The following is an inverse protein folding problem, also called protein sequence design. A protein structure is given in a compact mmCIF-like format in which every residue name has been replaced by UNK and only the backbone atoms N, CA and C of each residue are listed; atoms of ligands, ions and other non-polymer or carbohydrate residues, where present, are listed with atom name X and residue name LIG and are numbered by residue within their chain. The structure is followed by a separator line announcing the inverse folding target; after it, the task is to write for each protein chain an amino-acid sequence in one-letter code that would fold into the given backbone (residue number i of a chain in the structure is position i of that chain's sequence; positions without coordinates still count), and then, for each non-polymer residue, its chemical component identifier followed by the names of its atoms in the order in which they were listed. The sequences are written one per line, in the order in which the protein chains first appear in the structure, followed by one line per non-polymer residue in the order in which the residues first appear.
data_IF_862698905140
#
_entry.id   IF_862698905140
#
_cell.length_a   1.000
_cell.length_b   1.000
_cell.length_c   1.000
_cell.angle_alpha   90.00
_cell.angle_beta   90.00
_cell.angle_gamma   90.00
#
_symmetry.space_group_name_H-M   'P 1'
#
loop_
_entity.id
_entity.type
_entity.pdbx_description
1 polymer ?
#
# COMPACT_ATOMS: atom_id res chain seq x y z
N UNK A 1 -19.86 -7.33 25.30
CA UNK A 1 -18.42 -6.59 24.64
C UNK A 1 -17.73 -5.36 24.87
N UNK A 2 -16.71 -5.09 25.43
CA UNK A 2 -16.10 -4.02 26.08
C UNK A 2 -16.33 -2.88 24.71
N UNK A 3 -16.85 -2.05 25.30
CA UNK A 3 -16.45 -0.70 23.90
C UNK A 3 -15.14 -0.42 23.21
N UNK A 4 -14.64 -0.75 22.21
CA UNK A 4 -13.57 -0.35 21.64
C UNK A 4 -12.83 0.74 22.32
N UNK A 5 -11.65 0.53 23.43
CA UNK A 5 -10.98 1.53 23.54
C UNK A 5 -10.32 2.56 23.15
N UNK A 6 -10.01 3.89 23.22
CA UNK A 6 -8.64 4.27 22.96
C UNK A 6 -7.99 4.49 23.47
N UNK A 7 -6.67 4.33 23.03
CA UNK A 7 -5.68 3.78 24.19
C UNK A 7 -4.59 5.20 23.72
N UNK A 8 -4.27 5.64 25.10
CA UNK A 8 -3.15 6.72 25.62
C UNK A 8 -1.94 6.73 24.95
N UNK A 9 -1.52 6.97 24.23
CA UNK A 9 0.39 7.02 24.09
C UNK A 9 1.11 7.65 25.23
N UNK A 10 1.15 7.22 26.05
CA UNK A 10 2.34 7.29 27.25
C UNK A 10 3.07 8.19 27.23
N UNK A 11 3.88 8.26 25.95
CA UNK A 11 4.65 9.18 26.20
C UNK A 11 4.44 10.39 25.73
N UNK A 12 3.01 10.25 25.21
CA UNK A 12 2.74 11.97 24.42
C UNK A 12 1.29 12.26 25.03
N UNK A 13 0.99 12.85 26.35
CA UNK A 13 -0.18 13.63 26.64
C UNK A 13 -1.04 14.25 25.53
N UNK A 14 -2.49 13.44 25.69
CA UNK A 14 -3.27 13.96 24.51
C UNK A 14 -2.99 13.38 23.54
N UNK A 15 -2.45 12.36 22.90
CA UNK A 15 -2.16 11.38 21.58
C UNK A 15 -2.66 10.21 21.96
N UNK A 16 -3.89 9.27 21.34
CA UNK A 16 -4.52 8.10 21.34
C UNK A 16 -4.68 7.57 19.95
N UNK A 17 -4.13 6.23 20.13
CA UNK A 17 -4.41 5.32 19.21
C UNK A 17 -5.34 4.32 19.66
N UNK A 18 -6.49 3.76 18.30
CA UNK A 18 -7.23 3.01 18.26
C UNK A 18 -7.52 2.10 17.26
N UNK A 19 -8.93 1.42 16.89
CA UNK A 19 -9.17 1.02 15.45
C UNK A 19 -10.27 1.98 15.07
N UNK A 20 -11.18 1.12 13.91
CA UNK A 20 -11.98 1.53 13.25
C UNK A 20 -13.11 2.05 14.15
N UNK A 21 -13.52 1.07 15.47
CA UNK A 21 -14.96 1.12 16.15
C UNK A 21 -14.19 2.05 17.25
N UNK A 22 -13.16 2.48 17.99
CA UNK A 22 -13.00 2.98 18.88
C UNK A 22 -12.80 4.41 18.42
N UNK A 23 -12.72 5.04 17.27
CA UNK A 23 -12.50 6.51 16.54
C UNK A 23 -13.78 6.17 15.83
N UNK A 24 -15.12 5.51 16.08
CA UNK A 24 -16.50 5.47 15.70
C UNK A 24 -17.24 5.74 16.98
N UNK A 25 -16.81 5.56 18.35
CA UNK A 25 -17.29 5.51 19.29
C UNK A 25 -17.65 7.42 19.69
N UNK A 26 -18.31 8.04 19.48
CA UNK A 26 -18.73 9.66 20.10
C UNK A 26 -18.50 9.99 21.38
N UNK A 27 -19.08 8.48 22.14
CA UNK A 27 -18.81 8.41 23.58
C UNK A 27 -17.37 8.50 24.15
N UNK A 28 -16.66 7.73 23.42
CA UNK A 28 -14.80 7.82 23.78
C UNK A 28 -14.68 8.82 23.32
N UNK A 29 -14.71 9.54 22.07
CA UNK A 29 -14.12 10.90 21.60
C UNK A 29 -14.24 11.91 22.69
N UNK A 30 -15.75 12.01 22.91
CA UNK A 30 -15.81 12.79 24.28
C UNK A 30 -15.42 12.90 25.42
N UNK A 31 -15.19 11.58 25.96
CA UNK A 31 -14.84 11.60 27.29
C UNK A 31 -13.87 11.91 27.15
N UNK A 32 -12.58 11.41 26.08
CA UNK A 32 -10.84 11.82 25.95
C UNK A 32 -11.05 13.71 25.48
N UNK A 33 -12.25 13.93 25.25
CA UNK A 33 -11.57 15.47 24.52
C UNK A 33 -10.99 15.15 23.12
N UNK A 34 -11.23 14.36 22.36
CA UNK A 34 -10.62 14.27 21.21
C UNK A 34 -11.28 15.36 20.48
N UNK A 35 -10.11 16.74 19.81
CA UNK A 35 -10.30 17.36 18.95
C UNK A 35 -9.92 17.28 17.47
N UNK A 36 -9.12 16.44 17.18
CA UNK A 36 -8.48 15.91 16.13
C UNK A 36 -8.75 14.55 15.73
N UNK A 37 -8.86 14.30 14.80
CA UNK A 37 -8.82 12.48 14.18
C UNK A 37 -7.63 12.57 13.14
N UNK A 38 -6.93 11.89 13.11
CA UNK A 38 -5.65 11.24 11.96
C UNK A 38 -6.13 9.91 11.35
N UNK A 39 -7.42 9.50 10.39
CA UNK A 39 -7.98 8.41 9.49
C UNK A 39 -6.94 7.66 9.00
N UNK A 40 -5.74 7.09 8.80
CA UNK A 40 -5.25 6.42 7.92
C UNK A 40 -6.01 4.96 6.88
N UNK A 41 -6.43 5.50 6.50
CA UNK A 41 -7.67 4.85 5.91
C UNK A 41 -8.42 5.10 4.66
N UNK A 42 -8.68 4.47 3.52
CA UNK A 42 -9.30 4.42 3.00
C UNK A 42 -10.68 5.10 3.04
N UNK A 43 -11.11 6.15 2.52
CA UNK A 43 -12.89 6.62 2.89
C UNK A 43 -13.27 5.45 2.63
N UNK A 44 -14.16 4.67 3.44
CA UNK A 44 -15.51 3.83 3.37
C UNK A 44 -16.43 4.68 2.96
N UNK A 45 -17.38 4.67 2.14
CA UNK A 45 -18.38 5.81 1.78
C UNK A 45 -19.15 6.11 3.10
N UNK A 46 -19.28 5.79 4.34
CA UNK A 46 -19.69 6.32 5.21
C UNK A 46 -19.18 6.82 6.69
N UNK A 47 -17.61 7.11 6.17
CA UNK A 47 -16.56 7.54 7.59
C UNK A 47 -17.66 9.00 8.20
N UNK A 48 -17.84 9.00 9.09
CA UNK A 48 -18.29 9.90 10.00
C UNK A 48 -18.17 9.63 11.81
N UNK A 49 -18.36 10.13 12.66
CA UNK A 49 -18.30 10.02 13.96
C UNK A 49 -19.74 9.87 14.20
N UNK A 50 -20.50 8.62 13.95
CA UNK A 50 -21.73 8.50 14.61
C UNK A 50 -22.42 8.68 15.74
N UNK A 51 -23.30 10.10 15.67
CA UNK A 51 -24.01 10.16 16.88
C UNK A 51 -25.15 8.69 16.97
N UNK A 52 -25.88 8.81 17.84
CA UNK A 52 -26.94 7.76 18.19
C UNK A 52 -28.02 7.97 17.27
N UNK A 53 -28.09 8.54 16.38
CA UNK A 53 -29.10 9.19 15.45
C UNK A 53 -29.07 8.02 14.04
N UNK A 54 -27.56 7.88 13.99
CA UNK A 54 -27.66 7.17 12.34
C UNK A 54 -28.38 5.49 12.34
N UNK A 55 -29.18 5.27 13.65
CA UNK A 55 -29.47 3.91 13.53
C UNK A 55 -30.97 3.47 12.55
N UNK A 56 -31.78 4.71 11.97
CA UNK A 56 -32.68 4.47 11.37
C UNK A 56 -33.61 4.16 11.45
N UNK A 57 -34.63 5.04 12.22
CA UNK A 57 -36.09 5.42 13.27
C UNK A 57 -35.77 6.85 13.80
N UNK A 58 -36.62 7.37 13.24
CA UNK A 58 -37.14 8.98 13.86
C UNK A 58 -37.15 9.13 15.24
N UNK A 59 -36.78 9.53 15.93
CA UNK A 59 -37.69 9.43 17.72
C UNK A 59 -37.54 11.27 17.89
N UNK A 60 -38.06 11.99 17.93
CA UNK A 60 -38.06 13.24 18.61
C UNK A 60 -37.10 13.74 19.75
N UNK A 61 -36.27 14.75 19.49
CA UNK A 61 -35.46 15.23 20.15
C UNK A 61 -35.59 15.42 21.76
N UNK A 62 -35.38 14.51 22.69
CA UNK A 62 -35.67 15.64 24.04
C UNK A 62 -33.60 16.39 24.06
N UNK A 63 -34.13 17.60 23.69
CA UNK A 63 -32.99 18.40 24.44
C UNK A 63 -33.26 18.98 25.85
N UNK A 64 -31.93 17.96 26.34
CA UNK A 64 -31.10 18.46 27.60
C UNK A 64 -30.20 18.99 27.25
N UNK A 65 -29.79 19.79 27.82
CA UNK A 65 -28.82 21.34 28.02
C UNK A 65 -27.15 20.90 27.63
N UNK A 66 -26.79 20.33 26.80
CA UNK A 66 -25.97 19.38 26.46
C UNK A 66 -24.59 20.48 25.61
N UNK A 67 -23.56 20.79 26.58
CA UNK A 67 -22.53 22.12 26.29
C UNK A 67 -22.37 21.33 24.30
N UNK A 68 -22.31 22.01 23.37
CA UNK A 68 -22.26 21.81 21.87
C UNK A 68 -20.88 21.64 21.78
N UNK A 69 -20.17 20.00 22.07
CA UNK A 69 -19.10 19.91 21.95
C UNK A 69 -18.55 19.94 20.36
N UNK A 70 -17.69 20.73 20.13
CA UNK A 70 -17.35 20.65 18.42
C UNK A 70 -17.21 19.03 18.06
N UNK A 71 -17.68 19.13 16.50
CA UNK A 71 -17.48 17.72 16.11
C UNK A 71 -15.88 17.42 15.94
N UNK A 72 -15.07 16.50 15.70
CA UNK A 72 -13.56 16.78 15.82
C UNK A 72 -13.62 17.18 14.59
N UNK A 73 -11.91 17.72 14.14
CA UNK A 73 -11.76 17.97 13.67
C UNK A 73 -10.68 16.86 12.32
N UNK A 74 -11.00 16.38 11.00
CA UNK A 74 -10.69 15.65 10.49
C UNK A 74 -9.23 15.22 9.47
N UNK A 75 -8.43 14.35 9.22
CA UNK A 75 -7.24 14.64 8.10
C UNK A 75 -7.14 13.00 7.89
N UNK A 76 -7.80 12.68 6.96
CA UNK A 76 -7.83 11.56 6.18
C UNK A 76 -6.51 10.88 5.55
N UNK A 77 -5.87 10.39 5.23
CA UNK A 77 -4.65 9.60 4.71
C UNK A 77 -5.17 8.08 3.62
N UNK A 78 -5.54 8.07 2.80
CA UNK A 78 -6.24 7.54 1.65
C UNK A 78 -5.10 6.48 1.47
N UNK A 79 -4.71 5.50 2.36
CA UNK A 79 -3.80 3.98 1.97
C UNK A 79 -4.36 2.63 2.58
N UNK A 80 -4.09 2.34 2.01
CA UNK A 80 -3.89 0.52 1.99
C UNK A 80 -3.26 -0.09 2.85
N UNK A 81 -3.08 -0.75 3.57
CA UNK A 81 -1.98 -1.62 4.42
C UNK A 81 -1.15 -2.85 3.58
N UNK A 82 -0.53 -1.93 2.69
CA UNK A 82 0.42 -2.78 2.02
C UNK A 82 1.92 -2.26 1.59
N UNK A 83 2.56 -3.26 1.62
CA UNK A 83 3.67 -2.67 2.03
C UNK A 83 4.88 -1.84 1.01
N UNK A 84 4.45 -1.23 -0.47
CA UNK A 84 4.94 -0.49 -1.52
C UNK A 84 4.13 0.33 -1.13
N UNK A 85 3.03 1.13 -0.42
CA UNK A 85 2.16 2.33 -0.95
C UNK A 85 3.46 3.27 -0.36
N UNK A 86 4.05 4.28 -0.70
CA UNK A 86 4.50 5.21 -0.51
C UNK A 86 3.73 6.10 0.89
N UNK A 87 4.33 6.15 2.19
CA UNK A 87 4.06 6.12 3.34
C UNK A 87 4.70 7.55 3.91
N UNK A 88 5.97 7.95 2.95
CA UNK A 88 7.04 9.29 3.68
C UNK A 88 6.20 10.15 2.75
N UNK A 89 5.99 10.07 1.54
CA UNK A 89 5.55 11.54 1.55
C UNK A 89 3.92 12.12 2.19
N UNK A 90 3.37 11.55 3.20
CA UNK A 90 2.69 11.80 4.13
C UNK A 90 3.16 11.89 5.30
N UNK A 91 4.30 11.61 5.91
CA UNK A 91 4.75 11.52 7.22
C UNK A 91 4.83 13.04 8.20
N UNK A 92 5.57 13.64 6.89
CA UNK A 92 5.97 15.32 7.06
C UNK A 92 4.37 16.36 8.04
N UNK A 93 3.56 16.05 7.15
CA UNK A 93 2.05 16.77 7.35
C UNK A 93 1.56 16.18 8.26
N UNK A 94 1.30 14.86 8.46
CA UNK A 94 0.65 13.80 9.21
C UNK A 94 1.16 14.42 10.74
N UNK A 95 2.33 14.64 10.87
CA UNK A 95 3.16 14.64 11.96
C UNK A 95 2.69 16.27 12.28
N UNK A 96 3.57 17.06 11.31
CA UNK A 96 2.83 18.46 11.79
C UNK A 96 1.32 18.92 12.51
N UNK A 97 0.20 18.05 11.93
CA UNK A 97 -1.22 17.57 11.74
C UNK A 97 -1.18 17.34 13.83
N UNK A 98 -0.61 16.66 13.60
CA UNK A 98 -1.23 15.73 15.34
C UNK A 98 0.15 16.48 15.79
N UNK A 99 1.25 17.58 15.73
CA UNK A 99 2.02 18.39 17.20
C UNK A 99 0.82 19.85 17.17
N UNK A 100 0.24 19.87 15.56
CA UNK A 100 -0.60 21.10 16.05
C UNK A 100 -1.69 20.95 17.08
N UNK A 101 -2.30 19.35 16.93
CA UNK A 101 -3.80 19.33 17.47
C UNK A 101 -3.36 19.17 19.03
N UNK A 102 -2.24 18.63 19.42
CA UNK A 102 -1.60 18.58 20.81
C UNK A 102 -1.40 20.00 21.31
N UNK A 103 -1.44 20.78 20.47
CA UNK A 103 -0.49 22.08 20.88
C UNK A 103 -2.03 23.31 21.03
N UNK A 104 -2.77 22.78 20.47
CA UNK A 104 -3.91 23.86 20.48
C UNK A 104 -4.85 24.05 22.08
N UNK A 105 -4.89 25.55 21.79
CA UNK A 105 -5.02 26.42 23.13
C UNK A 105 -4.09 26.25 24.14
N UNK A 106 -3.04 26.12 23.98
CA UNK A 106 -1.81 26.93 24.50
C UNK A 106 -1.29 27.64 24.29
N UNK A 107 -0.74 28.76 25.17
CA UNK A 107 -0.39 30.38 24.60
C UNK A 107 0.80 29.63 24.06
N UNK A 108 1.98 30.60 23.72
CA UNK A 108 3.11 30.77 23.46
C UNK A 108 4.10 30.06 24.46
N UNK A 109 3.80 29.97 25.64
CA UNK A 109 4.88 29.71 26.62
C UNK A 109 4.27 28.13 27.13
N UNK A 110 2.91 27.64 26.45
CA UNK A 110 2.31 26.40 26.54
C UNK A 110 1.53 26.59 27.75
N UNK A 111 0.93 27.06 28.30
CA UNK A 111 0.27 27.45 29.38
C UNK A 111 -1.16 27.37 28.72
N UNK A 112 -1.87 26.61 29.18
CA UNK A 112 -3.98 25.97 28.96
C UNK A 112 -4.19 27.17 29.73
N UNK A 113 -5.06 27.85 28.52
CA UNK A 113 -6.16 28.55 28.91
C UNK A 113 -6.94 28.43 30.44
N UNK A 114 -6.41 28.39 31.36
CA UNK A 114 -8.16 28.00 32.66
C UNK A 114 -8.30 26.84 32.84
N UNK A 115 -9.23 26.34 33.33
CA UNK A 115 -10.15 24.97 33.31
C UNK A 115 -10.19 24.29 32.29
N UNK A 116 -9.52 24.77 31.11
CA UNK A 116 -9.68 24.19 29.93
C UNK A 116 -8.46 22.55 29.72
N UNK A 117 -9.73 21.19 29.61
CA UNK A 117 -9.29 19.66 29.47
C UNK A 117 -7.89 20.36 27.73
N UNK A 118 -7.25 19.77 28.24
CA UNK A 118 -6.01 19.17 27.10
C UNK A 118 -6.69 18.98 25.49
N UNK A 119 -6.44 18.95 24.60
CA UNK A 119 -7.04 18.38 23.55
C UNK A 119 -6.43 17.43 22.92
N UNK A 120 -7.72 16.17 22.62
CA UNK A 120 -6.96 14.96 22.49
C UNK A 120 -6.69 15.12 20.98
N UNK A 121 -5.74 13.79 20.32
CA UNK A 121 -5.47 14.06 19.25
C UNK A 121 -5.48 12.14 19.01
N UNK A 122 -6.67 11.26 18.24
CA UNK A 122 -6.77 10.66 17.88
C UNK A 122 -6.01 9.84 16.18
N UNK A 123 -5.20 8.83 16.39
CA UNK A 123 -4.47 8.20 15.51
C UNK A 123 -4.98 7.15 15.08
N UNK A 124 -5.91 6.95 13.86
CA UNK A 124 -6.35 5.23 13.86
C UNK A 124 -6.47 4.88 12.45
N UNK A 125 -6.59 3.71 12.33
CA UNK A 125 -6.89 2.82 11.04
C UNK A 125 -7.90 1.49 10.57
N UNK A 126 -7.91 0.85 10.09
CA UNK A 126 -8.80 -0.34 9.99
C UNK A 126 -8.64 -1.05 11.70
N UNK A 127 -7.62 -1.26 11.92
CA UNK A 127 -7.50 -2.27 13.12
C UNK A 127 -6.51 -1.86 14.27
N UNK A 128 -5.90 -0.68 14.01
CA UNK A 128 -4.95 -0.24 15.37
C UNK A 128 -3.71 -0.80 15.45
N UNK A 129 -2.79 -1.43 14.49
CA UNK A 129 -1.43 -2.27 13.70
C UNK A 129 -0.46 -1.44 13.37
N UNK A 130 -1.27 -1.69 12.26
CA UNK A 130 0.33 -1.63 10.92
C UNK A 130 0.19 0.00 10.52
N UNK A 131 -0.87 0.88 9.72
CA UNK A 131 -0.85 2.04 9.15
C UNK A 131 -0.83 3.14 10.30
N UNK A 132 -1.91 3.05 11.25
CA UNK A 132 -2.06 3.93 12.47
C UNK A 132 -0.45 3.70 13.11
N UNK A 133 0.03 2.62 13.92
CA UNK A 133 0.98 2.22 14.10
C UNK A 133 2.31 2.76 13.47
N UNK A 134 2.40 2.65 12.27
CA UNK A 134 3.36 3.64 11.39
C UNK A 134 3.26 4.69 11.80
N UNK A 135 1.96 5.62 11.39
CA UNK A 135 2.21 7.04 11.92
C UNK A 135 2.73 7.55 13.16
N UNK A 136 1.94 6.59 14.07
CA UNK A 136 2.41 6.85 15.33
C UNK A 136 3.96 6.85 15.75
N UNK A 137 4.19 5.72 15.51
CA UNK A 137 6.14 5.37 15.62
C UNK A 137 6.74 7.04 14.65
N UNK A 138 6.47 7.35 13.62
CA UNK A 138 6.79 7.98 13.08
C UNK A 138 6.96 9.45 13.39
N UNK A 139 5.62 9.37 13.90
CA UNK A 139 5.34 11.06 14.86
C UNK A 139 6.53 10.78 16.49
N UNK A 140 6.83 9.58 16.78
CA UNK A 140 7.58 9.36 18.23
C UNK A 140 9.36 9.55 17.83
N UNK A 141 9.30 9.34 16.68
CA UNK A 141 10.72 9.06 15.92
C UNK A 141 10.78 10.87 15.84
N UNK A 142 10.02 11.96 15.22
CA UNK A 142 10.11 13.03 14.99
C UNK A 142 10.23 13.77 16.29
N UNK A 143 9.46 13.48 17.19
CA UNK A 143 9.31 14.27 18.23
C UNK A 143 10.73 14.21 19.15
N UNK A 144 10.63 13.08 19.41
CA UNK A 144 11.98 12.59 20.27
C UNK A 144 13.52 12.57 19.59
N UNK A 145 13.36 12.56 17.87
CA UNK A 145 14.55 12.25 17.50
C UNK A 145 15.10 10.62 18.00
N UNK A 146 14.37 10.13 18.27
CA UNK A 146 14.53 7.78 17.91
C UNK A 146 14.98 7.52 16.81
N UNK A 147 15.47 6.16 16.84
CA UNK A 147 15.48 5.77 16.03
C UNK A 147 14.16 5.08 15.93
N UNK A 148 14.32 4.09 14.79
CA UNK A 148 12.69 3.34 14.37
C UNK A 148 12.47 2.26 15.85
N UNK A 149 13.51 1.42 16.34
CA UNK A 149 13.10 0.69 17.04
C UNK A 149 13.12 0.91 18.49
N UNK A 150 13.64 2.62 18.60
CA UNK A 150 12.99 2.83 20.37
C UNK A 150 12.07 3.37 20.16
N UNK A 151 11.49 4.17 18.92
CA UNK A 151 10.41 4.64 18.73
C UNK A 151 9.11 3.70 18.73
N UNK A 152 9.56 2.54 18.19
CA UNK A 152 8.57 1.67 18.32
C UNK A 152 8.47 0.61 19.54
N UNK A 153 9.41 0.64 20.48
CA UNK A 153 9.90 0.23 22.05
C UNK A 153 8.28 0.94 22.29
N UNK A 154 8.75 2.36 22.22
CA UNK A 154 7.70 3.51 22.87
C UNK A 154 6.32 3.48 22.78
N UNK A 155 6.40 3.14 21.66
CA UNK A 155 4.64 2.89 21.09
C UNK A 155 4.20 1.56 21.89
N UNK A 156 5.03 0.40 21.72
CA UNK A 156 4.40 -1.05 22.00
C UNK A 156 4.46 -0.92 23.80
N UNK A 157 4.73 0.17 24.93
CA UNK A 157 4.39 0.13 25.98
C UNK A 157 3.28 0.55 26.42
N UNK A 158 2.64 1.59 25.23
CA UNK A 158 1.11 1.69 25.37
C UNK A 158 -0.04 0.75 24.30
N UNK A 159 0.38 0.03 23.49
CA UNK A 159 -0.26 -0.68 22.87
C UNK A 159 0.41 -1.62 21.94
N UNK A 160 1.19 -3.12 22.72
CA UNK A 160 2.08 -3.93 22.79
C UNK A 160 1.49 -4.87 20.89
N UNK A 161 0.46 -4.13 20.55
CA UNK A 161 -0.06 -5.09 19.00
C UNK A 161 0.85 -4.14 17.94
N UNK A 162 1.13 -2.64 17.89
CA UNK A 162 1.75 -1.77 17.19
C UNK A 162 3.00 -2.73 16.41
N UNK A 163 2.84 -2.96 14.80
CA UNK A 163 3.10 -3.89 14.35
C UNK A 163 3.29 -3.11 12.39
N UNK A 164 3.55 -1.95 12.31
CA UNK A 164 3.88 -1.45 10.88
C UNK A 164 4.21 -2.96 9.87
N UNK A 165 3.76 -3.00 9.29
CA UNK A 165 4.08 -3.75 8.03
C UNK A 165 5.48 -3.45 7.39
N UNK A 166 6.39 -5.00 6.89
CA UNK A 166 7.52 -4.78 6.42
C UNK A 166 8.24 -3.78 5.39
N UNK A 167 6.94 -3.20 4.77
CA UNK A 167 7.26 -2.01 4.29
C UNK A 167 7.51 -0.83 4.60
N UNK A 168 6.33 -0.45 5.86
CA UNK A 168 6.70 0.84 6.42
C UNK A 168 7.53 0.53 7.02
N UNK A 169 7.79 -0.31 7.64
CA UNK A 169 9.53 -0.47 8.69
C UNK A 169 10.66 0.55 7.83
N UNK A 170 10.70 -0.40 6.58
CA UNK A 170 11.60 -0.02 5.80
C UNK A 170 11.81 1.55 5.64
N UNK A 171 10.50 2.44 5.19
CA UNK A 171 10.14 3.10 4.75
C UNK A 171 10.57 4.03 6.62
N UNK A 172 9.92 3.80 7.95
CA UNK A 172 10.26 4.80 8.69
C UNK A 172 11.91 4.28 9.18
N UNK A 173 12.52 3.41 8.62
CA UNK A 173 14.39 3.90 8.64
C UNK A 173 14.54 4.64 8.04
N UNK A 174 14.10 4.42 6.65
CA UNK A 174 14.11 5.98 5.30
C UNK A 174 13.96 7.39 5.87
N UNK A 175 12.77 7.26 7.20
CA UNK A 175 12.41 8.45 7.31
C UNK A 175 13.81 9.03 8.80
N UNK A 176 14.11 8.32 9.49
CA UNK A 176 14.96 8.34 10.36
C UNK A 176 16.16 8.84 9.31
N UNK A 177 16.60 8.03 8.48
CA UNK A 177 17.75 8.74 7.45
C UNK A 177 18.14 10.37 6.96
N UNK A 178 16.35 10.06 6.67
CA UNK A 178 16.08 11.23 6.30
C UNK A 178 16.27 12.37 7.20
N UNK A 179 16.39 12.49 8.72
CA UNK A 179 16.44 13.06 9.74
C UNK A 179 14.74 13.82 9.82
N UNK A 180 13.96 13.26 9.33
CA UNK A 180 12.65 13.05 9.40
C UNK A 180 11.84 14.26 8.82
N UNK A 181 12.43 14.57 7.63
CA UNK A 181 11.76 15.29 6.52
C UNK A 181 12.33 14.64 5.23
N UNK A 182 11.74 14.21 4.10
CA UNK A 182 11.88 13.42 2.91
C UNK A 182 12.06 14.94 1.74
N UNK A 183 12.06 15.84 2.08
CA UNK A 183 12.36 16.81 0.84
C UNK A 183 13.42 17.90 1.32
N UNK A 184 14.41 18.83 0.31
CA UNK A 184 15.27 19.58 0.93
C UNK A 184 14.31 20.58 1.28
N UNK A 185 15.06 21.42 2.54
CA UNK A 185 14.38 22.74 2.48
C UNK A 185 15.60 23.92 2.13
N UNK A 186 14.74 24.37 1.00
CA UNK A 186 15.11 25.11 0.13
C UNK A 186 15.65 26.65 0.90
N UNK A 187 17.07 26.96 1.52
CA UNK A 187 17.62 27.70 1.63
C UNK A 187 17.88 29.03 0.22
N UNK A 188 17.00 29.57 -0.14
CA UNK A 188 17.34 30.77 -0.48
C UNK A 188 15.99 31.42 -1.07
N UNK A 189 15.11 32.50 -0.78
CA UNK A 189 14.24 33.58 -1.95
C UNK A 189 14.53 33.79 -2.89
N UNK A 190 13.31 33.83 -3.78
CA UNK A 190 13.45 34.15 -5.13
C UNK A 190 13.48 33.16 -5.96
N UNK A 191 11.31 32.67 -6.35
CA UNK A 191 11.29 32.73 -7.62
C UNK A 191 9.52 32.80 -7.59
N UNK A 192 9.23 34.08 -8.06
CA UNK A 192 7.29 34.39 -7.78
C UNK A 192 6.89 32.98 -9.11
N UNK A 193 6.59 31.87 -8.73
CA UNK A 193 6.50 30.84 -9.41
C UNK A 193 4.70 31.20 -9.41
N UNK A 194 3.54 31.23 -11.10
CA UNK A 194 2.36 31.22 -11.00
C UNK A 194 1.22 30.68 -10.45
N UNK A 195 0.63 31.17 -9.88
CA UNK A 195 -0.54 30.49 -8.61
C UNK A 195 -1.54 29.34 -9.54
N UNK A 196 -0.75 28.24 -9.72
CA UNK A 196 -1.33 26.99 -9.97
C UNK A 196 -1.33 25.59 -9.69
N UNK A 197 0.04 25.55 -9.18
CA UNK A 197 0.12 24.48 -8.27
C UNK A 197 0.89 24.14 -7.26
N UNK A 198 0.74 23.70 -5.86
CA UNK A 198 1.67 23.59 -5.00
C UNK A 198 3.34 23.35 -5.70
N UNK A 199 4.02 23.96 -5.27
CA UNK A 199 5.75 23.70 -5.20
C UNK A 199 5.98 22.77 -5.32
N UNK A 200 6.77 22.28 -6.46
CA UNK A 200 7.51 20.82 -6.64
C UNK A 200 8.37 20.91 -5.25
N UNK A 201 8.44 20.38 -4.13
CA UNK A 201 9.22 20.27 -3.23
C UNK A 201 10.29 19.39 -3.73
N UNK A 202 11.53 19.57 -3.47
CA UNK A 202 12.47 18.52 -4.16
C UNK A 202 12.31 17.70 -2.91
N UNK A 203 12.79 16.11 -3.24
CA UNK A 203 12.63 14.98 -2.92
C UNK A 203 14.63 15.31 -2.73
N UNK A 204 14.72 14.66 -0.88
CA UNK A 204 16.14 13.99 -0.87
C UNK A 204 16.68 12.78 -1.31
N UNK A 205 18.33 12.69 -1.38
CA UNK A 205 18.24 11.60 -2.75
C UNK A 205 18.16 9.84 -1.95
N UNK A 206 18.04 9.99 -0.38
CA UNK A 206 17.56 8.81 0.30
C UNK A 206 16.40 8.77 0.03
N UNK A 207 15.24 9.11 -0.50
CA UNK A 207 13.82 8.74 -0.26
C UNK A 207 13.60 8.88 -1.88
N UNK A 208 14.52 9.32 -2.88
CA UNK A 208 14.46 8.96 -4.31
C UNK A 208 15.18 7.87 -4.63
N UNK A 209 16.03 7.30 -3.92
CA UNK A 209 17.08 5.79 -4.01
C UNK A 209 15.66 4.80 -3.61
N UNK A 210 15.17 5.07 -2.55
CA UNK A 210 13.79 4.07 -1.92
C UNK A 210 12.58 3.94 -2.85
N UNK A 211 12.17 5.18 -3.67
CA UNK A 211 11.23 4.81 -4.32
C UNK A 211 12.04 4.26 -6.03
N UNK A 212 12.90 4.45 -6.38
CA UNK A 212 13.74 3.63 -7.34
C UNK A 212 13.57 2.31 -6.91
N UNK A 213 14.13 2.24 -5.65
CA UNK A 213 14.50 0.75 -5.65
C UNK A 213 12.46 -0.42 -5.28
N UNK A 214 11.50 0.76 -4.82
CA UNK A 214 10.83 -0.01 -4.81
C UNK A 214 9.65 -0.37 -6.01
N UNK A 215 9.90 0.57 -6.79
CA UNK A 215 9.27 0.70 -8.60
C UNK A 215 10.51 -0.48 -9.16
N UNK A 216 11.34 -0.87 -9.24
CA UNK A 216 12.05 -1.71 -9.65
C UNK A 216 11.84 -3.71 -8.84
N UNK A 217 11.35 -3.15 -7.75
CA UNK A 217 10.88 -4.57 -6.86
C UNK A 217 9.35 -4.82 -7.39
N UNK A 218 8.36 -3.80 -7.64
CA UNK A 218 6.92 -3.91 -8.44
C UNK A 218 7.44 -4.61 -9.89
N UNK A 219 7.97 -3.46 -10.64
CA UNK A 219 8.07 -4.11 -12.03
C UNK A 219 9.00 -5.55 -11.84
N UNK A 220 9.63 -5.66 -11.30
CA UNK A 220 9.94 -7.98 -11.25
C UNK A 220 8.94 -8.28 -10.77
N UNK A 221 7.97 -7.87 -9.96
CA UNK A 221 7.37 -9.16 -9.23
C UNK A 221 6.09 -8.87 -10.61
N UNK A 222 5.86 -8.28 -11.39
CA UNK A 222 4.75 -7.71 -12.41
C UNK A 222 5.80 -8.74 -13.16
N UNK A 223 6.68 -8.98 -13.37
CA UNK A 223 7.19 -9.69 -15.00
C UNK A 223 7.21 -11.34 -14.59
N UNK A 224 7.68 -11.68 -13.13
CA UNK A 224 7.43 -12.97 -12.61
C UNK A 224 6.10 -13.81 -12.89
N UNK A 225 4.98 -12.63 -12.49
CA UNK A 225 3.69 -13.22 -12.68
C UNK A 225 3.45 -13.08 -13.90
N UNK A 226 3.40 -12.37 -14.78
CA UNK A 226 3.41 -12.19 -16.55
C UNK A 226 4.10 -13.46 -17.09
N UNK A 227 5.71 -14.09 -16.19
CA UNK A 227 6.03 -15.26 -16.89
C UNK A 227 5.64 -16.36 -16.32
N UNK A 228 4.92 -16.32 -15.25
CA UNK A 228 3.99 -17.67 -15.03
C UNK A 228 3.08 -17.84 -15.78
N UNK A 229 2.07 -17.16 -16.17
CA UNK A 229 0.75 -16.73 -17.22
C UNK A 229 1.60 -17.39 -18.21
N UNK A 230 2.12 -16.81 -18.71
CA UNK A 230 2.87 -17.59 -19.99
C UNK A 230 2.98 -18.54 -20.15
N UNK A 231 4.03 -19.32 -19.66
CA UNK A 231 4.29 -20.50 -19.14
C UNK A 231 2.96 -21.64 -18.86
N UNK A 232 1.79 -21.10 -18.10
CA UNK A 232 0.68 -22.01 -17.74
C UNK A 232 0.36 -21.80 -19.10
N UNK A 233 0.17 -21.07 -20.07
CA UNK A 233 -0.99 -21.02 -21.56
C UNK A 233 -0.10 -21.52 -22.28
N UNK A 234 1.25 -21.25 -22.55
CA UNK A 234 2.20 -22.99 -23.38
C UNK A 234 2.08 -24.15 -22.92
N UNK A 235 2.30 -24.43 -21.67
CA UNK A 235 1.30 -25.75 -21.69
C UNK A 235 0.15 -26.50 -21.53
N UNK A 236 -1.06 -25.22 -21.21
CA UNK A 236 -2.09 -25.52 -22.07
C UNK A 236 -2.31 -25.79 -23.33
N UNK A 237 -1.56 -24.72 -23.78
CA UNK A 237 -1.37 -25.16 -25.91
C UNK A 237 -0.65 -25.91 -25.99
N UNK A 238 0.50 -26.48 -25.50
CA UNK A 238 0.82 -27.89 -25.99
C UNK A 238 -0.32 -29.50 -25.73
N UNK A 239 -0.70 -29.22 -24.50
CA UNK A 239 -1.41 -30.26 -24.47
C UNK A 239 -2.74 -29.89 -25.55
N UNK A 240 -3.31 -29.52 -25.68
CA UNK A 240 -4.49 -29.43 -26.79
C UNK A 240 -3.81 -29.30 -28.13
N UNK A 241 -2.49 -29.33 -28.50
CA UNK A 241 -2.05 -29.45 -28.94
C UNK A 241 -1.80 -30.88 -29.36
N UNK A 242 -1.18 -31.65 -28.17
CA UNK A 242 -1.19 -33.34 -28.41
C UNK A 242 -2.70 -34.19 -28.86
N UNK A 243 -3.65 -33.60 -27.81
CA UNK A 243 -5.08 -34.28 -27.94
C UNK A 243 -5.53 -34.41 -29.35
N UNK A 244 -5.36 -32.77 -30.22
CA UNK A 244 -6.19 -32.57 -31.97
C UNK A 244 -5.39 -33.96 -32.09
N UNK A 245 -4.03 -33.88 -31.82
CA UNK A 245 -2.63 -34.85 -32.69
C UNK A 245 -3.53 -36.50 -32.50
N UNK A 246 -4.06 -36.81 -31.48
CA UNK A 246 -4.25 -38.41 -31.14
C UNK A 246 -5.47 -38.70 -31.40
N UNK A 247 -6.17 -37.61 -31.91
CA UNK A 247 -7.63 -37.32 -32.02
C UNK A 247 -7.54 -37.80 -33.89
N UNK A 248 -6.28 -36.97 -34.28
CA UNK A 248 -6.53 -37.17 -35.79
C UNK A 248 -5.48 -38.25 -36.28
N UNK A 249 -4.95 -38.86 -35.09
CA UNK A 249 -4.06 -40.79 -35.23
C UNK A 249 -5.16 -41.27 -34.91
N UNK A 250 -6.04 -41.26 -34.20
CA UNK A 250 -7.26 -42.49 -34.38
C UNK A 250 -8.31 -42.24 -35.20
N UNK A 251 -8.30 -41.29 -35.77
CA UNK A 251 -8.96 -41.00 -37.23
C UNK A 251 -8.35 -41.80 -37.90
N UNK A 252 -7.23 -41.83 -38.34
CA UNK A 252 -6.59 -42.23 -39.36
C UNK A 252 -6.35 -43.57 -39.14
N UNK A 253 -6.48 -44.37 -37.80
CA UNK A 253 -6.21 -45.64 -37.56
C UNK A 253 -7.51 -46.20 -37.96
N UNK A 254 -8.84 -45.80 -37.90
CA UNK A 254 -9.74 -45.97 -38.10
C UNK A 254 -10.56 -46.33 -39.65
N UNK A 255 -9.82 -45.72 -40.23
CA UNK A 255 -9.92 -46.05 -42.32
C UNK A 255 -8.45 -45.58 -42.95
N UNK A 256 -7.89 -47.06 -42.89
CA UNK A 256 -6.85 -47.38 -43.69
C UNK A 256 -7.57 -47.38 -45.33
N UNK A 257 -6.62 -46.59 -46.18
CA UNK A 257 -6.94 -46.85 -47.53
C UNK A 257 -5.49 -47.13 -47.87
N UNK A 258 -5.35 -48.08 -49.07
CA UNK A 258 -3.71 -48.65 -49.25
C UNK A 258 -2.93 -47.83 -50.20
N UNK A 259 -2.27 -47.61 -49.80
CA UNK A 259 -0.58 -46.86 -50.05
C UNK A 259 0.66 -46.79 -49.36
N UNK A 260 1.04 -47.58 -49.08
CA UNK A 260 2.53 -48.13 -48.36
C UNK A 260 3.87 -47.70 -48.57
N UNK A 261 3.75 -46.86 -49.77
CA UNK A 261 5.00 -45.91 -50.18
C UNK A 261 5.46 -45.19 -49.65
N UNK A 262 4.29 -43.76 -49.94
CA UNK A 262 4.88 -42.40 -49.62
C UNK A 262 4.26 -42.59 -47.82
N UNK A 263 3.56 -43.26 -47.50
CA UNK A 263 3.19 -43.43 -46.45
C UNK A 263 4.63 -43.32 -45.17
N UNK A 264 5.53 -44.12 -45.82
CA UNK A 264 6.64 -44.27 -44.56
C UNK A 264 7.10 -42.95 -44.60
N UNK A 265 7.64 -42.37 -45.53
CA UNK A 265 7.82 -41.07 -46.24
C UNK A 265 7.53 -40.15 -45.26
N UNK A 266 5.90 -39.92 -45.62
CA UNK A 266 5.46 -39.04 -44.66
C UNK A 266 5.52 -38.88 -42.97
N UNK A 267 5.37 -40.46 -42.52
CA UNK A 267 5.84 -40.72 -41.09
C UNK A 267 6.99 -40.12 -40.62
N UNK A 268 8.03 -40.61 -41.57
CA UNK A 268 9.30 -39.73 -41.48
C UNK A 268 9.32 -38.24 -41.17
N UNK A 269 8.89 -37.57 -42.10
CA UNK A 269 8.94 -36.27 -42.31
C UNK A 269 8.13 -35.68 -40.83
N UNK A 270 6.73 -36.39 -40.47
CA UNK A 270 5.88 -36.06 -39.20
C UNK A 270 6.87 -36.06 -38.36
N UNK A 271 7.59 -37.52 -37.98
CA UNK A 271 8.63 -37.69 -37.28
C UNK A 271 9.70 -36.75 -36.85
N UNK A 272 10.38 -36.38 -37.89
CA UNK A 272 11.40 -34.98 -37.96
C UNK A 272 10.81 -33.79 -37.28
N UNK A 273 9.64 -33.62 -38.01
CA UNK A 273 8.83 -32.16 -37.41
C UNK A 273 8.88 -31.90 -36.24
N UNK A 274 8.14 -33.46 -35.76
CA UNK A 274 8.06 -33.61 -33.86
C UNK A 274 9.06 -33.08 -33.63
N UNK A 275 10.33 -33.88 -33.75
CA UNK A 275 11.57 -33.38 -33.44
C UNK A 275 11.93 -32.05 -33.21
N UNK A 276 11.83 -31.26 -34.15
CA UNK A 276 11.69 -29.84 -34.77
C UNK A 276 11.19 -28.94 -33.66
N UNK A 277 9.85 -29.46 -33.41
CA UNK A 277 8.97 -28.84 -32.49
C UNK A 277 9.22 -28.84 -31.11
N UNK A 278 9.42 -30.37 -30.68
CA UNK A 278 10.45 -30.45 -29.19
C UNK A 278 11.53 -29.44 -28.97
N UNK A 279 12.81 -29.27 -29.58
CA UNK A 279 13.44 -28.63 -29.67
C UNK A 279 13.13 -27.30 -29.19
N UNK A 280 12.28 -26.84 -30.23
CA UNK A 280 11.62 -25.24 -30.62
C UNK A 280 11.02 -25.41 -28.71
N UNK A 281 10.43 -26.05 -28.08
CA UNK A 281 9.89 -26.21 -26.88
C UNK A 281 10.63 -26.24 -25.83
N UNK A 282 12.03 -26.83 -25.77
CA UNK A 282 13.21 -26.44 -25.27
C UNK A 282 14.03 -25.66 -24.97
N UNK A 283 14.27 -25.28 -26.44
CA UNK A 283 15.10 -23.49 -26.32
C UNK A 283 13.89 -22.61 -26.09
N UNK A 284 12.70 -23.01 -26.42
CA UNK A 284 11.77 -21.73 -25.62
C UNK A 284 11.61 -21.37 -24.52
N UNK A 285 11.15 -22.89 -23.16
CA UNK A 285 12.01 -23.53 -22.46
C UNK A 285 12.70 -22.73 -21.12
N UNK A 286 13.87 -23.43 -22.13
CA UNK A 286 15.41 -22.19 -21.46
C UNK A 286 15.43 -21.06 -21.80
N UNK A 287 15.10 -20.57 -22.89
CA UNK A 287 15.04 -19.22 -22.77
C UNK A 287 13.85 -18.40 -21.78
N UNK A 288 13.02 -18.66 -21.57
CA UNK A 288 11.89 -18.11 -21.02
C UNK A 288 12.46 -18.37 -19.02
N UNK A 289 13.15 -19.55 -18.81
CA UNK A 289 13.48 -20.17 -17.79
C UNK A 289 14.95 -18.88 -17.59
N UNK A 290 15.97 -18.15 -18.04
CA UNK A 290 17.12 -17.59 -18.37
C UNK A 290 16.66 -16.01 -18.47
N UNK A 291 14.98 -16.01 -18.47
CA UNK A 291 14.66 -14.79 -19.01
C UNK A 291 14.60 -13.87 -20.56
N UNK A 292 14.90 -14.14 -21.19
CA UNK A 292 15.33 -13.41 -22.05
C UNK A 292 14.00 -13.82 -23.17
N UNK A 293 13.27 -12.34 -22.70
CA UNK A 293 12.15 -11.79 -23.54
C UNK A 293 13.28 -10.87 -24.54
N UNK A 294 12.50 -11.38 -25.78
CA UNK A 294 12.52 -10.36 -27.27
C UNK A 294 12.37 -9.22 -26.74
N UNK A 295 13.35 -8.17 -27.18
CA UNK A 295 13.28 -6.50 -27.65
C UNK A 295 12.98 -6.74 -29.41
N UNK A 296 12.18 -6.11 -29.34
CA UNK A 296 12.27 -5.63 -31.10
C UNK A 296 11.64 -6.42 -31.61
N UNK A 297 10.86 -5.82 -33.01
CA UNK A 297 10.40 -6.29 -34.25
C UNK A 297 11.54 -5.42 -35.44
N UNK A 298 11.59 -6.09 -36.39
CA UNK A 298 12.21 -5.52 -37.54
C UNK A 298 12.23 -6.44 -38.66
N UNK A 299 11.98 -6.43 -39.89
CA UNK A 299 12.29 -7.00 -41.59
C UNK A 299 12.31 -8.18 -41.46
N UNK A 300 11.07 -8.74 -42.39
CA UNK A 300 10.60 -9.75 -43.01
C UNK A 300 12.04 -9.66 -44.33
N UNK A 301 13.08 -9.62 -44.01
CA UNK A 301 13.49 -10.07 -46.13
C UNK A 301 13.71 -11.41 -46.52
N UNK A 302 12.99 -11.89 -47.12
CA UNK A 302 12.77 -13.15 -47.58
C UNK A 302 14.22 -13.70 -48.53
N UNK A 303 14.43 -14.90 -48.78
CA UNK A 303 15.68 -15.21 -49.86
C UNK A 303 15.21 -15.25 -51.22
N UNK A 304 15.98 -14.38 -52.34
CA UNK A 304 16.00 -15.01 -53.40
C UNK A 304 17.22 -15.51 -53.71
N UNK A 305 16.70 -16.99 -54.49
CA UNK A 305 18.27 -17.45 -55.37
C UNK A 305 19.19 -18.17 -54.67
#
# INVERSE_FOLDING_TARGET
MESPKLVPIRAVPGLFISDRFGAYSAHNLKGHNIARVLSVLQPHKTWRPRNRLDAGAPVEADEGPDVAVASPEVKTVDIDDDPFVDILQYLEEACDWIEAGLNQGQDQEGHVAGNSLQPGVLVHCKQGISRSGAFVVAFLMRKFKLSYSAALTLARESRPEICPNSGFEKQLRVWEFCQYNVYLVDDDDDEEQEVTQRPRRREKPSYKAWIAERDNMLKRGEEDVNRARLSSLASMAARFGRRRQEDVADDQAKNPTEDDGERSAEQKKRQENWERVRKMEQDWNERLIRGHTYAGGGDAQDPKE
#
